data_IF_930544049444
#
_entry.id   IF_930544049444
#
_cell.length_a   1.000
_cell.length_b   1.000
_cell.length_c   1.000
_cell.angle_alpha   90.00
_cell.angle_beta   90.00
_cell.angle_gamma   90.00
#
_symmetry.space_group_name_H-M   'P 1'
#
loop_
_entity.id
_entity.type
_entity.pdbx_description
1 polymer ?
#
# COMPACT_ATOMS: atom_id res chain seq x y z
N UNK A 1 95.67 64.66 -8.65
CA UNK A 1 93.85 64.78 -7.97
C UNK A 1 93.11 64.17 -7.97
N UNK A 2 92.56 63.38 -7.37
CA UNK A 2 91.28 62.85 -7.02
C UNK A 2 91.32 61.54 -8.52
N UNK A 3 91.10 60.15 -8.12
CA UNK A 3 89.83 59.20 -7.79
C UNK A 3 89.34 58.57 -8.98
N UNK A 4 89.86 57.22 -8.65
CA UNK A 4 89.30 55.73 -7.96
C UNK A 4 88.84 55.10 -8.60
N UNK A 5 88.48 53.57 -8.88
CA UNK A 5 87.50 52.87 -8.77
C UNK A 5 86.41 51.99 -10.13
N UNK A 6 86.91 51.35 -10.99
CA UNK A 6 87.23 50.35 -10.99
C UNK A 6 85.97 49.25 -11.45
N UNK A 7 85.45 47.71 -11.81
CA UNK A 7 84.46 47.07 -12.26
C UNK A 7 84.36 46.73 -13.63
N UNK A 8 85.34 45.90 -14.45
CA UNK A 8 84.94 44.17 -13.81
C UNK A 8 83.72 44.08 -14.61
N UNK A 9 83.62 42.95 -15.91
CA UNK A 9 83.01 42.35 -16.48
C UNK A 9 81.83 41.81 -16.30
N UNK A 10 80.77 41.59 -17.08
CA UNK A 10 79.79 40.41 -17.38
C UNK A 10 79.23 39.80 -18.64
N UNK A 11 80.24 38.71 -18.23
CA UNK A 11 79.70 37.28 -19.04
C UNK A 11 78.70 36.52 -18.71
N UNK A 12 77.95 37.00 -19.92
CA UNK A 12 76.08 36.18 -19.94
C UNK A 12 76.93 34.50 -20.13
N UNK A 13 76.15 34.05 -19.24
CA UNK A 13 75.88 32.32 -19.32
C UNK A 13 74.37 31.87 -19.20
N UNK A 14 73.87 31.59 -20.37
CA UNK A 14 72.57 31.02 -20.71
C UNK A 14 72.63 30.00 -19.99
N UNK A 15 71.95 29.67 -18.75
CA UNK A 15 71.63 28.58 -18.24
C UNK A 15 70.04 28.07 -18.71
N UNK A 16 70.27 26.72 -19.10
CA UNK A 16 69.13 26.21 -19.78
C UNK A 16 68.61 25.33 -18.06
N UNK A 17 67.85 25.27 -17.27
CA UNK A 17 67.27 25.03 -16.27
C UNK A 17 66.78 23.97 -16.63
N UNK A 18 67.77 22.35 -16.93
CA UNK A 18 66.54 21.53 -16.59
C UNK A 18 66.05 21.23 -15.81
N UNK A 19 64.50 21.00 -15.86
CA UNK A 19 63.89 19.98 -14.56
C UNK A 19 63.92 18.89 -14.47
N UNK A 20 64.65 18.82 -13.32
CA UNK A 20 65.24 17.72 -13.02
C UNK A 20 63.94 16.66 -12.44
N UNK A 21 63.31 16.28 -13.19
CA UNK A 21 62.20 15.41 -12.60
C UNK A 21 63.01 13.73 -11.43
N UNK A 22 62.62 14.40 -9.98
CA UNK A 22 63.36 13.70 -9.15
C UNK A 22 62.07 12.20 -9.18
N UNK A 23 62.79 11.29 -9.79
CA UNK A 23 63.42 9.72 -9.52
C UNK A 23 62.43 8.91 -9.18
N UNK A 24 62.35 8.06 -10.25
CA UNK A 24 61.85 6.60 -10.19
C UNK A 24 62.06 5.56 -8.82
N UNK A 25 60.39 5.45 -8.45
CA UNK A 25 60.58 4.45 -7.02
C UNK A 25 61.10 3.42 -6.69
N UNK A 26 61.74 4.03 -5.63
CA UNK A 26 62.24 2.56 -4.32
C UNK A 26 61.43 1.51 -4.30
N UNK A 27 62.34 0.34 -4.92
CA UNK A 27 61.83 -0.82 -4.38
C UNK A 27 60.42 -1.05 -3.74
N UNK A 28 59.52 -1.19 -3.98
CA UNK A 28 58.47 -0.77 -3.40
C UNK A 28 57.34 -2.75 -3.80
N UNK A 29 57.47 -3.73 -3.26
CA UNK A 29 56.90 -4.98 -3.57
C UNK A 29 55.88 -5.84 -2.51
N UNK A 30 54.90 -5.81 -3.26
CA UNK A 30 53.77 -6.65 -2.23
C UNK A 30 54.21 -7.80 -1.41
N UNK A 31 53.91 -7.99 -0.37
CA UNK A 31 54.28 -9.22 0.47
C UNK A 31 53.20 -9.85 0.87
N UNK A 32 51.76 -9.09 0.60
CA UNK A 32 50.52 -9.83 0.54
C UNK A 32 49.09 -8.69 0.34
N UNK A 33 48.24 -9.11 0.30
CA UNK A 33 46.47 -8.55 0.68
C UNK A 33 46.40 -8.81 1.79
N UNK A 34 46.25 -8.17 2.74
CA UNK A 34 45.46 -7.94 4.26
C UNK A 34 43.73 -8.35 3.79
N UNK A 35 43.40 -6.91 3.01
CA UNK A 35 41.96 -7.11 3.07
C UNK A 35 41.78 -6.12 1.61
N UNK A 36 40.31 -6.02 0.82
CA UNK A 36 40.79 -5.48 -0.45
C UNK A 36 40.71 -4.24 -0.41
N UNK A 37 41.08 -3.24 0.55
CA UNK A 37 41.49 -2.17 0.42
C UNK A 37 42.49 -1.64 0.85
N UNK A 38 43.46 -3.28 1.73
CA UNK A 38 44.58 -2.57 2.15
C UNK A 38 45.83 -4.18 2.21
N UNK A 39 47.32 -3.66 1.71
CA UNK A 39 48.07 -4.14 1.69
C UNK A 39 49.26 -4.45 2.54
N UNK A 40 50.13 -5.10 2.63
CA UNK A 40 51.56 -5.14 3.09
C UNK A 40 52.56 -5.23 1.76
N UNK A 41 53.35 -3.98 1.89
CA UNK A 41 54.58 -4.13 1.07
C UNK A 41 55.63 -4.08 1.48
N UNK A 42 56.72 -4.64 1.16
CA UNK A 42 58.02 -4.45 1.62
C UNK A 42 58.92 -3.12 1.05
N UNK A 43 59.46 -2.32 1.85
CA UNK A 43 59.74 -1.11 0.81
C UNK A 43 61.67 -1.29 1.82
N UNK A 44 62.79 -0.54 1.49
CA UNK A 44 63.68 -0.32 1.99
C UNK A 44 63.76 -0.18 3.47
N UNK A 45 63.20 0.00 4.29
CA UNK A 45 62.65 0.82 5.40
C UNK A 45 61.91 -0.21 6.16
N UNK A 46 61.24 -1.85 5.57
CA UNK A 46 60.73 -2.36 6.18
C UNK A 46 59.36 -2.39 5.94
N UNK A 47 58.80 -3.60 6.26
CA UNK A 47 57.18 -3.64 5.89
C UNK A 47 56.40 -2.17 5.74
N UNK A 48 55.42 -2.42 5.60
CA UNK A 48 54.40 -1.04 5.42
C UNK A 48 53.30 -1.48 5.43
N UNK A 49 52.12 -1.12 6.06
CA UNK A 49 50.58 -1.26 5.76
C UNK A 49 50.25 -0.18 4.58
N UNK A 50 50.13 -0.37 3.87
CA UNK A 50 49.20 0.51 3.09
C UNK A 50 47.57 0.01 2.72
N UNK A 51 46.70 1.41 3.29
CA UNK A 51 45.38 1.50 2.85
C UNK A 51 45.38 1.94 1.34
N UNK A 52 44.60 1.57 0.85
CA UNK A 52 44.08 2.48 -0.86
C UNK A 52 43.21 3.84 -0.42
N UNK A 53 44.01 4.75 -1.19
CA UNK A 53 43.03 5.97 -0.86
C UNK A 53 42.36 6.19 -1.65
N UNK A 54 41.20 6.72 -1.24
CA UNK A 54 39.47 7.39 -1.68
C UNK A 54 38.65 5.70 -2.27
N UNK A 55 38.81 4.88 -1.67
CA UNK A 55 37.60 3.73 -1.75
C UNK A 55 37.66 2.95 -0.39
N UNK A 56 36.67 2.14 -0.40
CA UNK A 56 36.35 1.61 0.51
C UNK A 56 35.67 0.21 0.07
N UNK A 57 36.26 -0.91 0.51
CA UNK A 57 35.55 -2.15 0.63
C UNK A 57 34.77 -2.72 1.62
N UNK A 58 34.00 -3.82 1.62
CA UNK A 58 33.44 -4.13 2.86
C UNK A 58 34.53 -5.26 3.41
N UNK A 59 34.36 -4.89 4.64
CA UNK A 59 35.60 -5.27 5.68
C UNK A 59 35.32 -7.20 6.01
N UNK A 60 36.56 -7.97 5.83
CA UNK A 60 36.37 -8.97 6.58
C UNK A 60 36.44 -8.99 7.72
N UNK A 61 35.54 -10.28 8.31
CA UNK A 61 35.33 -10.40 9.79
C UNK A 61 36.61 -10.65 10.87
N UNK A 62 36.65 -10.22 11.43
CA UNK A 62 37.98 -9.86 12.66
C UNK A 62 37.16 -10.24 14.37
N UNK A 63 38.44 -10.70 14.77
CA UNK A 63 37.96 -10.97 16.17
C UNK A 63 36.97 -12.23 16.29
N UNK A 64 35.87 -12.69 15.37
CA UNK A 64 35.15 -13.05 15.49
C UNK A 64 33.42 -12.71 15.04
N UNK A 65 33.82 -11.19 14.85
CA UNK A 65 32.84 -10.39 13.91
C UNK A 65 32.69 -11.44 12.80
N UNK A 66 30.97 -11.03 12.22
CA UNK A 66 31.03 -11.41 11.02
C UNK A 66 31.86 -10.79 10.01
N UNK A 67 32.03 -11.49 8.74
CA UNK A 67 32.54 -10.65 7.79
C UNK A 67 31.33 -10.40 6.83
N UNK A 68 31.50 -8.99 6.23
CA UNK A 68 30.89 -8.30 5.39
C UNK A 68 30.36 -8.93 4.06
N UNK A 69 29.45 -9.20 3.21
CA UNK A 69 29.34 -10.00 2.15
C UNK A 69 30.01 -8.54 0.88
N UNK A 70 30.29 -10.19 -0.15
CA UNK A 70 31.62 -9.67 -0.69
C UNK A 70 32.93 -8.89 -0.46
N UNK A 71 33.11 -9.35 1.07
CA UNK A 71 34.52 -8.74 1.16
C UNK A 71 35.45 -9.47 0.90
N UNK A 72 35.24 -11.21 1.00
CA UNK A 72 36.19 -11.92 0.57
C UNK A 72 36.56 -12.07 -1.08
N UNK A 73 35.77 -11.46 -1.69
CA UNK A 73 35.39 -11.90 -3.00
C UNK A 73 36.24 -10.05 -3.74
N UNK A 74 36.34 -9.02 -2.65
CA UNK A 74 37.03 -7.68 -2.73
C UNK A 74 38.71 -7.86 -2.54
N UNK A 75 38.91 -8.77 -1.94
CA UNK A 75 40.32 -9.10 -1.25
C UNK A 75 40.76 -10.22 -2.21
N UNK A 76 39.74 -11.30 -2.67
CA UNK A 76 40.62 -11.62 -3.74
C UNK A 76 40.95 -11.05 -4.72
N UNK A 77 40.06 -10.26 -5.35
CA UNK A 77 39.76 -9.76 -6.40
C UNK A 77 41.51 -8.82 -6.74
N UNK A 78 41.80 -8.04 -5.15
CA UNK A 78 42.74 -7.46 -4.98
C UNK A 78 44.07 -8.15 -4.76
N UNK A 79 43.77 -9.08 -4.54
CA UNK A 79 44.99 -10.41 -4.85
C UNK A 79 45.59 -10.71 -5.95
N UNK A 80 44.98 -10.96 -6.99
CA UNK A 80 44.86 -10.57 -8.05
C UNK A 80 45.52 -10.12 -9.24
N UNK A 81 45.43 -8.57 -9.00
CA UNK A 81 45.91 -7.62 -9.04
C UNK A 81 47.04 -7.17 -8.76
N UNK A 82 47.19 -7.82 -7.01
CA UNK A 82 48.46 -7.34 -6.11
C UNK A 82 48.71 -8.66 -6.01
N UNK A 83 49.48 -9.65 -6.81
CA UNK A 83 49.95 -10.87 -6.18
C UNK A 83 51.49 -10.80 -5.62
N UNK A 84 51.71 -11.45 -4.29
CA UNK A 84 53.09 -11.34 -3.60
C UNK A 84 54.09 -11.38 -4.65
N UNK A 85 54.91 -10.29 -4.40
CA UNK A 85 55.98 -10.10 -5.30
C UNK A 85 55.98 -9.14 -6.17
N UNK A 86 54.49 -8.08 -6.41
CA UNK A 86 54.49 -7.44 -7.01
C UNK A 86 54.89 -6.10 -7.36
N UNK A 87 55.51 -5.49 -7.60
CA UNK A 87 56.52 -4.27 -8.01
C UNK A 87 55.12 -3.27 -7.97
N UNK A 88 55.29 -2.37 -7.44
CA UNK A 88 54.07 -1.52 -7.22
C UNK A 88 54.84 0.16 -7.25
N UNK A 89 54.17 1.20 -7.33
CA UNK A 89 54.43 2.86 -7.17
C UNK A 89 53.24 2.86 -6.64
N UNK A 90 53.74 3.86 -5.24
CA UNK A 90 52.84 4.37 -4.06
C UNK A 90 52.95 5.69 -3.97
N UNK A 91 52.02 6.21 -4.81
CA UNK A 91 51.20 7.77 -4.18
C UNK A 91 50.78 8.71 -3.74
N UNK A 92 51.36 9.28 -2.63
CA UNK A 92 50.69 9.70 -1.27
C UNK A 92 49.78 10.85 -2.18
N UNK A 93 49.13 11.67 -1.17
CA UNK A 93 48.35 12.93 -1.16
C UNK A 93 48.58 13.75 0.21
N UNK A 94 48.23 14.85 0.70
CA UNK A 94 48.30 15.79 1.87
C UNK A 94 48.90 14.62 3.25
N UNK A 95 47.92 14.26 3.56
CA UNK A 95 48.18 13.49 5.00
C UNK A 95 48.70 11.80 4.56
N UNK A 96 49.95 11.44 5.15
CA UNK A 96 50.24 10.47 4.51
C UNK A 96 50.07 9.17 5.23
N UNK A 97 49.58 9.59 6.76
CA UNK A 97 49.26 8.31 7.76
C UNK A 97 47.83 8.60 7.82
N UNK A 98 46.85 7.34 8.34
CA UNK A 98 45.91 7.50 9.13
C UNK A 98 45.94 7.54 10.24
N UNK A 99 44.84 7.75 11.46
CA UNK A 99 45.02 7.55 12.92
C UNK A 99 45.67 6.38 13.59
N UNK A 100 45.69 5.07 12.27
CA UNK A 100 45.97 3.48 12.43
C UNK A 100 47.87 3.75 12.50
N UNK A 101 48.04 4.54 11.54
CA UNK A 101 49.08 4.54 11.63
C UNK A 101 49.33 3.30 9.68
N UNK A 102 48.50 3.41 9.54
CA UNK A 102 48.91 2.40 7.70
C UNK A 102 49.12 4.30 7.29
N UNK A 103 50.05 3.73 5.85
CA UNK A 103 49.99 4.96 5.10
C UNK A 103 49.03 4.91 4.29
N UNK A 104 48.57 5.85 3.65
CA UNK A 104 47.49 6.52 2.77
C UNK A 104 47.59 6.59 1.45
N UNK A 105 48.26 5.52 0.12
CA UNK A 105 48.26 5.69 -1.22
C UNK A 105 47.39 5.25 -2.18
N UNK A 106 47.50 6.39 -3.08
CA UNK A 106 47.35 5.37 -4.60
C UNK A 106 48.06 4.18 -4.65
N UNK A 107 47.99 3.68 -5.18
CA UNK A 107 48.65 2.15 -5.88
C UNK A 107 48.34 1.85 -7.59
N UNK A 108 49.96 1.68 -7.61
CA UNK A 108 50.08 1.71 -9.45
C UNK A 108 50.98 0.21 -9.86
N UNK A 109 50.20 -0.18 -10.76
CA UNK A 109 50.99 -1.04 -11.19
C UNK A 109 51.77 -0.62 -12.89
N UNK A 110 52.51 -0.19 -12.69
CA UNK A 110 53.08 0.65 -14.13
C UNK A 110 51.93 1.85 -14.21
N UNK A 111 51.42 1.87 -14.80
CA UNK A 111 50.76 3.04 -15.35
C UNK A 111 48.81 2.88 -15.20
N UNK A 112 49.13 1.21 -14.48
CA UNK A 112 47.47 0.74 -13.77
C UNK A 112 47.42 1.19 -12.48
N UNK A 113 46.26 2.27 -12.38
CA UNK A 113 45.92 2.50 -11.60
C UNK A 113 44.72 1.58 -10.44
N UNK A 114 45.39 0.76 -9.65
CA UNK A 114 44.18 -0.50 -9.18
C UNK A 114 43.47 0.47 -8.22
N UNK A 115 42.97 0.91 -6.98
CA UNK A 115 42.36 1.46 -6.64
C UNK A 115 41.25 2.21 -7.65
N UNK A 116 41.54 2.65 -8.68
CA UNK A 116 39.95 2.94 -9.81
C UNK A 116 39.76 1.37 -10.19
N UNK A 117 40.43 0.42 -10.50
CA UNK A 117 40.32 -0.56 -11.16
C UNK A 117 39.18 -1.41 -10.07
N UNK A 118 39.30 -1.91 -8.54
CA UNK A 118 38.81 -2.06 -7.75
C UNK A 118 37.20 -1.56 -7.82
N UNK A 119 37.05 -0.38 -7.53
CA UNK A 119 35.69 0.45 -7.50
C UNK A 119 35.10 0.05 -8.84
N UNK A 120 35.66 0.51 -10.70
CA UNK A 120 35.35 0.08 -11.78
C UNK A 120 34.43 -1.64 -11.95
N UNK A 121 35.11 -2.19 -10.89
CA UNK A 121 34.59 -3.72 -11.22
C UNK A 121 33.47 -4.43 -9.85
N UNK A 122 33.46 -2.82 -9.40
CA UNK A 122 31.74 -2.78 -7.90
C UNK A 122 32.44 -3.81 -6.91
N UNK A 123 33.75 -3.51 -6.46
CA UNK A 123 34.33 -4.21 -5.07
C UNK A 123 34.36 -3.06 -4.15
N UNK A 124 34.19 -1.88 -3.90
CA UNK A 124 34.47 -0.59 -3.48
C UNK A 124 33.42 0.64 -4.11
N UNK A 125 33.31 1.51 -2.60
CA UNK A 125 32.62 2.61 -3.29
C UNK A 125 33.80 3.42 -3.11
N UNK A 126 33.38 4.74 -3.89
CA UNK A 126 34.29 6.01 -3.78
C UNK A 126 34.37 6.62 -2.30
N UNK A 127 35.00 7.31 -1.56
CA UNK A 127 35.08 7.69 -0.14
C UNK A 127 36.05 8.93 0.01
N UNK A 128 35.89 9.97 0.33
CA UNK A 128 36.58 11.11 0.91
C UNK A 128 37.13 10.55 2.37
N UNK A 129 38.88 10.42 2.78
CA UNK A 129 39.30 10.47 3.83
C UNK A 129 40.07 11.98 4.13
N UNK A 130 38.91 13.12 4.51
CA UNK A 130 39.75 14.56 4.54
C UNK A 130 40.97 14.53 5.01
N UNK A 131 41.96 15.27 4.70
CA UNK A 131 42.11 16.10 3.27
C UNK A 131 42.46 15.57 1.57
N UNK A 132 42.68 14.48 1.86
CA UNK A 132 42.79 13.44 1.03
C UNK A 132 41.80 13.21 -0.01
N UNK A 133 41.86 13.74 -1.48
CA UNK A 133 41.07 13.94 -2.17
C UNK A 133 41.56 14.21 -3.71
N UNK A 134 43.06 13.61 -3.70
CA UNK A 134 43.52 13.02 -4.99
C UNK A 134 43.20 12.79 -5.59
N UNK A 135 42.59 11.46 -5.67
CA UNK A 135 42.33 10.02 -6.77
C UNK A 135 40.65 10.71 -6.70
N UNK A 136 40.27 11.13 -5.93
CA UNK A 136 38.29 10.88 -5.29
C UNK A 136 37.70 11.05 -6.98
N UNK A 137 37.42 12.32 -7.67
CA UNK A 137 36.75 12.52 -8.76
C UNK A 137 37.69 11.20 -9.64
N UNK A 138 38.38 10.93 -9.85
CA UNK A 138 38.72 9.66 -10.95
C UNK A 138 37.92 8.39 -10.19
N UNK A 139 37.88 8.42 -9.11
CA UNK A 139 37.53 6.69 -8.51
C UNK A 139 35.77 7.21 -8.45
N UNK A 140 35.39 8.44 -8.10
CA UNK A 140 34.05 8.61 -8.18
C UNK A 140 33.64 8.45 -10.00
N UNK A 141 34.44 8.73 -10.85
CA UNK A 141 33.78 8.40 -12.41
C UNK A 141 33.97 7.13 -12.44
N UNK A 142 35.03 5.86 -12.02
CA UNK A 142 35.12 4.69 -11.72
C UNK A 142 33.61 3.86 -11.24
N UNK A 143 33.14 4.33 -10.35
CA UNK A 143 32.07 4.03 -9.41
C UNK A 143 30.84 3.84 -10.34
N UNK A 144 30.50 4.87 -11.77
CA UNK A 144 29.25 5.45 -12.57
C UNK A 144 29.00 4.03 -12.77
N UNK A 145 29.79 3.11 -13.90
CA UNK A 145 29.21 2.02 -14.21
C UNK A 145 28.73 0.55 -13.39
N UNK A 146 29.18 0.30 -12.23
CA UNK A 146 28.79 -0.41 -11.40
C UNK A 146 27.74 -0.27 -10.58
N UNK A 147 27.55 1.00 -10.48
CA UNK A 147 26.32 1.74 -9.55
C UNK A 147 25.30 1.97 -10.37
N UNK A 148 25.20 2.02 -11.99
CA UNK A 148 24.06 2.08 -12.95
C UNK A 148 23.50 0.60 -13.25
N UNK A 149 24.70 -0.48 -13.58
CA UNK A 149 24.04 -1.47 -13.78
C UNK A 149 23.75 -2.63 -12.43
N UNK A 150 23.53 -1.58 -11.33
CA UNK A 150 23.51 -2.90 -9.78
C UNK A 150 24.36 -4.17 -10.20
N UNK A 151 26.01 -3.25 -10.12
CA UNK A 151 26.81 -5.00 -9.95
C UNK A 151 27.64 -4.68 -8.66
N UNK A 152 28.28 -5.78 -8.03
CA UNK A 152 29.30 -5.67 -7.11
C UNK A 152 28.16 -5.18 -6.01
N UNK A 153 28.91 -4.63 -5.23
CA UNK A 153 28.31 -3.95 -3.94
C UNK A 153 27.48 -2.89 -3.97
N UNK A 154 27.21 -2.76 -5.22
CA UNK A 154 25.83 -1.76 -5.56
C UNK A 154 24.82 -2.69 -5.99
N UNK A 155 24.70 -3.88 -6.01
CA UNK A 155 23.87 -5.23 -6.68
C UNK A 155 23.64 -5.81 -5.77
N UNK A 156 23.58 -6.28 -4.37
CA UNK A 156 23.73 -7.27 -3.47
C UNK A 156 22.30 -7.15 -3.24
N UNK A 157 21.53 -8.35 -3.11
CA UNK A 157 20.12 -8.35 -2.35
C UNK A 157 20.27 -8.43 -0.81
N UNK A 158 19.00 -9.16 -0.29
CA UNK A 158 18.57 -8.39 1.14
C UNK A 158 19.24 -9.63 2.15
N UNK A 159 20.11 -10.59 1.42
CA UNK A 159 20.60 -11.67 1.88
C UNK A 159 22.12 -11.08 2.18
N UNK A 160 22.51 -10.09 1.97
CA UNK A 160 24.12 -9.64 1.90
C UNK A 160 23.93 -7.96 2.51
N UNK A 161 22.49 -7.49 3.27
CA UNK A 161 22.16 -6.23 3.58
C UNK A 161 22.30 -5.65 4.83
N UNK A 162 22.72 -7.14 6.05
CA UNK A 162 23.38 -7.01 7.24
C UNK A 162 23.66 -8.09 7.81
N UNK A 163 24.72 -7.92 8.68
CA UNK A 163 25.46 -9.27 9.36
C UNK A 163 24.80 -9.78 10.50
N UNK A 164 23.71 -9.63 11.08
CA UNK A 164 23.18 -10.11 11.74
C UNK A 164 21.94 -10.84 10.74
N UNK A 165 22.53 -12.22 11.58
CA UNK A 165 21.78 -13.54 11.00
C UNK A 165 19.97 -13.30 11.62
N UNK A 166 19.20 -12.99 12.16
CA UNK A 166 17.96 -12.71 12.68
C UNK A 166 17.43 -11.61 11.27
N UNK A 167 18.15 -10.34 11.25
CA UNK A 167 17.83 -9.64 10.09
C UNK A 167 17.94 -10.00 8.64
N UNK A 168 19.01 -10.62 8.56
CA UNK A 168 18.97 -11.28 7.60
C UNK A 168 18.09 -12.12 6.89
N UNK A 169 17.56 -13.31 7.71
CA UNK A 169 16.41 -13.97 7.76
C UNK A 169 14.87 -13.05 7.47
N UNK A 170 14.86 -12.10 8.15
CA UNK A 170 13.82 -11.03 8.46
C UNK A 170 13.39 -10.41 6.56
N UNK A 171 14.32 -9.98 6.23
CA UNK A 171 14.65 -9.30 5.20
C UNK A 171 14.60 -10.10 3.80
N UNK A 172 15.46 -11.51 3.85
CA UNK A 172 14.91 -12.53 2.61
C UNK A 172 13.15 -12.86 3.16
N UNK A 173 13.05 -12.96 4.48
CA UNK A 173 11.28 -13.47 4.33
C UNK A 173 10.21 -12.30 4.23
N UNK A 174 10.63 -10.78 4.33
CA UNK A 174 10.24 -9.68 3.96
C UNK A 174 10.19 -9.48 2.07
N UNK A 175 11.46 -9.84 1.79
CA UNK A 175 11.59 -10.19 -0.09
C UNK A 175 10.28 -11.44 -0.71
N UNK A 176 10.42 -12.51 -0.33
CA UNK A 176 9.57 -13.36 -0.42
C UNK A 176 7.84 -13.18 -0.34
N UNK A 177 7.74 -12.61 0.67
CA UNK A 177 6.10 -11.88 1.23
C UNK A 177 5.93 -10.55 -0.02
N UNK A 178 6.77 -10.01 -0.72
CA UNK A 178 6.68 -8.66 -1.67
C UNK A 178 6.54 -10.23 -3.21
N UNK A 179 7.26 -10.74 -3.33
CA UNK A 179 7.44 -12.09 -4.38
C UNK A 179 5.73 -12.51 -4.37
N UNK A 180 5.41 -12.94 -3.41
CA UNK A 180 4.13 -13.61 -3.56
C UNK A 180 3.07 -12.64 -3.25
N UNK A 181 2.97 -10.75 -2.94
CA UNK A 181 2.15 -10.22 -3.17
C UNK A 181 2.04 -9.79 -4.65
N UNK A 182 3.18 -9.55 -5.50
CA UNK A 182 3.21 -9.55 -6.60
C UNK A 182 2.56 -10.29 -7.89
N UNK A 183 2.56 -11.55 -7.45
CA UNK A 183 1.54 -12.73 -7.91
C UNK A 183 0.15 -12.85 -8.11
N UNK A 184 -0.33 -12.20 -6.72
CA UNK A 184 -1.81 -12.26 -6.39
C UNK A 184 -2.27 -11.55 -7.48
N UNK A 185 -3.77 -11.91 -7.96
CA UNK A 185 -4.52 -10.86 -8.84
C UNK A 185 -5.15 -10.22 -7.36
N UNK A 186 -4.61 -8.62 -7.30
CA UNK A 186 -5.25 -7.93 -6.07
C UNK A 186 -6.53 -7.61 -6.34
N UNK A 187 -7.27 -7.57 -7.97
CA UNK A 187 -8.69 -7.39 -7.96
C UNK A 187 -9.73 -8.68 -8.24
N UNK A 188 -9.29 -9.58 -7.60
CA UNK A 188 -10.01 -10.46 -7.20
C UNK A 188 -10.34 -10.43 -5.38
N UNK A 189 -11.60 -10.80 -5.13
CA UNK A 189 -12.05 -10.16 -4.00
C UNK A 189 -11.77 -11.70 -2.86
N UNK A 190 -10.99 -12.83 -3.60
CA UNK A 190 -11.27 -14.15 -3.09
C UNK A 190 -9.61 -14.17 -2.28
N UNK A 191 -8.72 -13.41 -2.78
CA UNK A 191 -7.15 -13.59 -2.29
C UNK A 191 -7.20 -11.99 -1.52
N UNK A 192 -8.34 -11.19 -1.09
CA UNK A 192 -8.00 -10.03 -0.22
C UNK A 192 -7.75 -10.31 1.29
N UNK A 193 -7.89 -11.32 1.72
CA UNK A 193 -7.41 -11.34 3.07
C UNK A 193 -6.31 -11.98 3.13
N UNK A 194 -5.91 -12.91 2.26
CA UNK A 194 -4.42 -13.24 2.33
C UNK A 194 -3.60 -12.08 2.04
N UNK A 195 -3.61 -11.67 0.75
CA UNK A 195 -3.13 -10.67 0.67
C UNK A 195 -2.84 -9.72 1.89
N UNK A 196 -3.62 -8.98 2.55
CA UNK A 196 -3.54 -8.23 3.38
C UNK A 196 -2.48 -8.75 4.70
N UNK A 197 -2.72 -9.98 5.41
CA UNK A 197 -1.98 -10.65 5.78
C UNK A 197 -0.24 -10.56 5.81
N UNK A 198 -0.17 -10.43 3.84
CA UNK A 198 1.24 -10.33 3.68
C UNK A 198 1.64 -8.89 3.70
N UNK A 199 0.80 -8.13 3.47
CA UNK A 199 1.04 -6.58 3.69
C UNK A 199 0.91 -6.31 4.98
N UNK A 200 0.25 -6.49 5.67
CA UNK A 200 0.66 -6.34 7.27
C UNK A 200 1.81 -7.00 8.32
N UNK A 201 2.47 -7.66 7.37
CA UNK A 201 4.11 -8.75 7.96
C UNK A 201 4.87 -7.57 7.24
N UNK A 202 4.68 -7.53 6.37
CA UNK A 202 6.12 -6.78 5.53
C UNK A 202 6.14 -5.25 5.96
N UNK A 203 4.98 -4.46 6.53
CA UNK A 203 4.65 -3.23 7.12
C UNK A 203 5.56 -3.48 8.68
N UNK A 204 5.01 -4.81 9.58
CA UNK A 204 5.66 -4.86 10.98
C UNK A 204 6.96 -5.06 10.30
N UNK A 205 7.84 -6.43 9.78
CA UNK A 205 9.03 -6.35 9.46
C UNK A 205 9.66 -5.51 9.22
N UNK A 206 9.49 -4.90 7.84
CA UNK A 206 10.38 -3.26 7.85
C UNK A 206 10.23 -2.51 9.23
N UNK A 207 9.25 -1.97 10.15
CA UNK A 207 9.37 -1.25 10.59
C UNK A 207 10.29 -1.78 12.34
N UNK A 208 10.49 -2.52 12.12
CA UNK A 208 10.82 -3.71 13.45
C UNK A 208 12.66 -3.60 12.80
N UNK A 209 13.11 -4.38 11.35
CA UNK A 209 14.19 -3.99 10.95
C UNK A 209 14.64 -2.06 10.91
N UNK A 210 13.80 -1.52 10.68
CA UNK A 210 14.17 0.45 10.73
C UNK A 210 14.96 0.22 11.89
N UNK A 211 13.89 0.27 12.89
CA UNK A 211 13.90 0.69 14.47
C UNK A 211 15.48 -0.11 14.84
N UNK A 212 16.25 -1.35 14.52
CA UNK A 212 16.96 -1.65 14.99
C UNK A 212 18.40 -0.90 14.61
N UNK A 213 18.21 -1.13 13.00
CA UNK A 213 19.03 -0.28 11.91
C UNK A 213 19.52 1.20 12.29
N UNK A 214 18.14 1.83 13.02
CA UNK A 214 18.58 3.49 13.72
C UNK A 214 19.34 3.30 14.82
N UNK A 215 19.63 1.77 15.43
CA UNK A 215 20.51 1.79 16.90
C UNK A 215 21.42 1.23 16.72
N UNK A 216 21.93 0.39 15.57
CA UNK A 216 23.52 -0.16 15.28
C UNK A 216 24.47 0.21 14.62
N UNK A 217 25.64 0.27 15.22
CA UNK A 217 26.61 0.80 14.63
C UNK A 217 26.39 0.52 12.46
N UNK A 218 27.11 1.44 11.90
CA UNK A 218 27.23 1.10 10.29
C UNK A 218 27.54 0.54 9.82
N UNK A 219 26.77 -0.65 8.94
CA UNK A 219 27.13 -1.80 8.17
C UNK A 219 27.38 -0.91 6.51
N UNK A 220 28.09 -1.51 6.03
CA UNK A 220 28.44 -1.11 4.39
C UNK A 220 27.72 -1.18 3.63
N UNK A 221 26.43 -1.85 3.79
CA UNK A 221 25.07 -1.55 2.57
C UNK A 221 24.03 -1.14 3.55
N UNK A 222 24.25 -0.22 4.62
CA UNK A 222 23.13 1.00 5.10
C UNK A 222 22.42 1.63 4.28
N UNK A 223 22.95 1.86 3.42
CA UNK A 223 21.72 2.60 2.06
C UNK A 223 20.83 2.16 1.52
N UNK A 224 21.59 0.11 0.94
CA UNK A 224 21.19 -0.10 0.31
C UNK A 224 19.82 -0.77 1.38
N UNK A 225 19.71 -1.22 2.48
CA UNK A 225 19.19 -1.70 3.57
C UNK A 225 17.82 -0.57 3.56
N UNK A 226 18.36 0.68 4.03
CA UNK A 226 17.40 1.69 4.01
C UNK A 226 16.51 1.47 2.66
N UNK A 227 16.82 1.46 0.97
CA UNK A 227 16.63 1.64 0.07
C UNK A 227 15.31 0.37 -0.08
N UNK A 228 16.21 -0.75 0.13
CA UNK A 228 14.97 -2.03 0.29
C UNK A 228 13.93 -1.84 1.54
N UNK A 229 14.06 -1.38 2.71
CA UNK A 229 13.04 -1.13 3.11
C UNK A 229 12.14 0.09 2.60
N UNK A 230 12.27 1.16 2.31
CA UNK A 230 11.21 2.22 1.77
C UNK A 230 10.66 1.73 0.61
N UNK A 231 11.52 0.43 -0.30
CA UNK A 231 10.65 -0.05 -1.50
C UNK A 231 9.74 -0.70 -1.16
N UNK A 232 10.11 -1.81 -0.08
CA UNK A 232 9.39 -2.94 0.45
C UNK A 232 8.17 -2.41 1.24
N UNK A 233 7.87 -1.11 1.72
CA UNK A 233 6.59 -0.75 2.53
C UNK A 233 6.27 0.24 1.42
N UNK A 234 7.05 1.03 0.34
CA UNK A 234 5.90 1.72 -0.59
C UNK A 234 5.11 0.42 -1.46
N UNK A 235 5.69 -0.62 -1.92
CA UNK A 235 5.06 -1.88 -2.50
C UNK A 235 3.82 -2.28 -1.53
N UNK A 236 3.90 -2.32 -0.80
CA UNK A 236 2.90 -2.68 0.76
C UNK A 236 1.60 -1.89 0.69
N UNK A 237 2.14 -0.59 0.58
CA UNK A 237 0.91 0.34 1.03
C UNK A 237 0.39 0.88 -0.84
N UNK A 238 0.85 0.81 -1.55
CA UNK A 238 0.43 0.27 -2.70
C UNK A 238 -0.30 -0.53 -2.74
N UNK A 239 -0.35 -1.88 -2.04
CA UNK A 239 -1.37 -3.21 -2.41
C UNK A 239 -1.84 -2.57 -1.45
N UNK A 240 -1.92 -2.19 -0.21
CA UNK A 240 -2.95 -2.15 0.92
C UNK A 240 -4.39 -1.04 -0.29
N UNK A 241 -3.80 -0.12 -1.19
CA UNK A 241 -4.79 0.93 -2.01
C UNK A 241 -5.65 0.07 -2.56
N UNK A 242 -5.02 -0.99 -3.52
CA UNK A 242 -5.43 -1.22 -4.31
C UNK A 242 -6.74 -2.53 -3.77
N UNK A 243 -6.30 -3.30 -2.74
CA UNK A 243 -7.23 -3.81 -2.05
C UNK A 243 -8.39 -3.44 -1.36
N UNK A 244 -8.31 -2.25 -1.16
CA UNK A 244 -9.01 -1.17 -0.34
C UNK A 244 -10.39 -0.99 -1.57
N UNK A 245 -9.63 -0.77 -2.64
CA UNK A 245 -10.41 -0.73 -4.09
C UNK A 245 -11.19 -1.63 -4.53
N UNK A 246 -10.86 -3.12 -4.60
CA UNK A 246 -11.56 -4.08 -4.47
C UNK A 246 -12.44 -3.96 -3.62
N UNK A 247 -12.28 -4.41 -1.81
CA UNK A 247 -13.10 -4.25 -1.43
C UNK A 247 -14.40 -3.05 -1.74
N UNK A 248 -13.97 -2.16 -1.62
CA UNK A 248 -15.01 -0.68 -2.30
C UNK A 248 -15.79 -1.65 -3.54
N UNK A 249 -15.18 -2.12 -4.57
CA UNK A 249 -15.93 -3.05 -5.70
C UNK A 249 -16.87 -3.73 -5.63
N UNK A 250 -16.36 -4.56 -4.84
CA UNK A 250 -17.35 -5.69 -4.09
C UNK A 250 -18.66 -4.91 -3.41
N UNK A 251 -18.39 -4.28 -2.28
CA UNK A 251 -19.65 -3.89 -1.61
C UNK A 251 -20.56 -3.05 -2.43
N UNK A 252 -19.80 -1.80 -3.60
CA UNK A 252 -20.88 -1.92 -4.53
C UNK A 252 -21.55 -3.20 -5.35
N UNK A 253 -20.68 -3.75 -5.78
CA UNK A 253 -21.51 -4.78 -6.54
C UNK A 253 -23.04 -5.22 -5.37
N UNK A 254 -22.68 -5.90 -4.45
CA UNK A 254 -23.33 -6.82 -3.31
C UNK A 254 -24.46 -5.64 -3.58
N UNK A 255 -24.69 -4.54 -3.14
CA UNK A 255 -25.68 -3.90 -2.86
C UNK A 255 -26.51 -3.01 -4.03
N UNK A 256 -25.81 -3.05 -5.38
CA UNK A 256 -26.40 -3.53 -6.52
C UNK A 256 -26.94 -4.98 -6.42
N UNK A 257 -26.75 -5.65 -6.45
CA UNK A 257 -27.53 -6.98 -6.76
C UNK A 257 -28.73 -7.12 -5.62
N UNK A 258 -28.48 -6.71 -4.31
CA UNK A 258 -29.39 -6.71 -3.36
C UNK A 258 -30.73 -5.26 -3.64
N UNK A 259 -29.98 -4.39 -4.24
CA UNK A 259 -31.15 -3.45 -4.63
C UNK A 259 -32.27 -3.97 -6.02
N UNK A 260 -31.08 -4.41 -7.24
CA UNK A 260 -31.98 -5.66 -8.12
C UNK A 260 -32.74 -6.35 -7.60
N UNK A 261 -32.75 -7.15 -7.02
CA UNK A 261 -33.56 -8.29 -6.02
C UNK A 261 -34.73 -7.71 -5.32
N UNK A 262 -34.96 -6.42 -4.57
CA UNK A 262 -35.74 -5.70 -4.02
C UNK A 262 -36.33 -5.15 -5.23
N UNK A 263 -35.68 -4.41 -6.10
CA UNK A 263 -36.98 -4.12 -6.96
C UNK A 263 -37.80 -5.50 -7.88
N UNK A 264 -36.93 -6.73 -8.17
CA UNK A 264 -37.80 -7.34 -8.55
C UNK A 264 -38.68 -8.32 -7.83
N UNK A 265 -38.30 -8.15 -6.58
CA UNK A 265 -39.70 -8.69 -5.51
C UNK A 265 -40.47 -7.95 -5.24
N UNK A 266 -40.04 -6.41 -5.38
CA UNK A 266 -41.93 -5.18 -5.77
C UNK A 266 -42.56 -5.45 -6.70
N UNK A 267 -41.55 -5.48 -7.88
CA UNK A 267 -42.02 -6.06 -8.98
C UNK A 267 -43.20 -7.12 -9.29
N UNK A 268 -42.91 -8.22 -8.76
CA UNK A 268 -43.52 -9.62 -9.02
C UNK A 268 -44.74 -9.18 -7.77
N UNK A 269 -44.76 -8.48 -6.54
CA UNK A 269 -45.65 -8.09 -5.52
C UNK A 269 -46.72 -7.29 -6.21
N UNK A 270 -46.26 -6.26 -6.79
CA UNK A 270 -46.96 -5.17 -7.71
C UNK A 270 -48.07 -6.22 -8.86
N UNK A 271 -47.08 -7.00 -9.44
CA UNK A 271 -48.40 -7.56 -10.58
C UNK A 271 -48.84 -8.76 -10.00
N UNK A 272 -48.73 -9.17 -8.58
CA UNK A 272 -49.54 -10.35 -7.72
C UNK A 272 -50.55 -9.45 -6.94
N UNK A 273 -50.71 -8.49 -6.73
CA UNK A 273 -51.50 -7.33 -6.62
C UNK A 273 -52.74 -7.48 -7.48
N UNK A 274 -51.72 -6.46 -8.73
CA UNK A 274 -52.65 -6.35 -10.01
C UNK A 274 -53.40 -7.48 -10.00
N UNK A 275 -53.01 -9.36 -10.13
CA UNK A 275 -53.69 -9.96 -10.73
C UNK A 275 -55.05 -10.06 -9.50
N UNK A 276 -54.66 -10.27 -8.52
CA UNK A 276 -55.71 -10.56 -7.69
C UNK A 276 -57.03 -9.00 -7.13
N UNK A 277 -56.62 -8.21 -7.82
CA UNK A 277 -57.79 -6.90 -8.27
C UNK A 277 -58.47 -7.50 -9.01
N UNK A 278 -57.47 -7.76 -10.57
CA UNK A 278 -58.07 -8.24 -12.09
C UNK A 278 -59.28 -9.60 -11.45
N UNK A 279 -58.63 -10.49 -10.68
CA UNK A 279 -59.72 -11.58 -10.63
C UNK A 279 -60.45 -11.66 -9.52
N UNK A 280 -60.71 -10.48 -8.24
CA UNK A 280 -62.07 -9.62 -7.75
C UNK A 280 -62.76 -9.31 -8.30
N UNK A 281 -62.43 -7.70 -9.48
CA UNK A 281 -63.06 -7.48 -10.46
C UNK A 281 -63.58 -9.03 -11.43
N UNK A 282 -63.23 -9.73 -11.76
CA UNK A 282 -63.53 -10.91 -12.59
C UNK A 282 -64.81 -11.68 -12.00
N UNK A 283 -64.70 -12.13 -10.54
CA UNK A 283 -66.02 -12.76 -9.71
C UNK A 283 -66.72 -11.59 -9.49
N UNK A 284 -66.81 -10.68 -8.97
CA UNK A 284 -68.00 -9.65 -8.98
C UNK A 284 -68.63 -9.17 -10.13
N UNK A 285 -67.82 -9.22 -10.93
CA UNK A 285 -69.29 -9.49 -12.73
C UNK A 285 -69.93 -10.83 -12.82
N UNK A 286 -69.13 -12.04 -12.23
CA UNK A 286 -69.73 -13.15 -12.17
C UNK A 286 -70.91 -13.71 -11.20
N UNK A 287 -71.01 -12.60 -10.46
CA UNK A 287 -71.98 -12.80 -8.93
C UNK A 287 -73.63 -12.52 -10.27
N UNK A 288 -74.13 -13.47 -9.81
CA UNK A 288 -75.47 -12.97 -10.05
C UNK A 288 -76.44 -11.55 -9.45
N UNK A 289 -76.81 -11.15 -10.30
CA UNK A 289 -77.55 -9.53 -9.46
C UNK A 289 -78.21 -10.36 -7.90
N UNK A 290 -78.21 -9.79 -7.15
CA UNK A 290 -78.81 -9.68 -5.25
C UNK A 290 -80.35 -9.86 -6.00
N UNK A 291 -80.86 -11.56 -5.56
CA UNK A 291 -82.20 -11.53 -5.19
C UNK A 291 -82.80 -10.19 -5.09
N UNK A 292 -83.75 -9.32 -5.73
CA UNK A 292 -84.41 -8.31 -5.79
C UNK A 292 -85.27 -8.39 -4.31
N UNK A 293 -85.18 -7.34 -3.50
CA UNK A 293 -85.70 -7.10 -1.94
C UNK A 293 -87.19 -7.60 -2.03
N UNK A 294 -87.74 -8.25 -1.12
CA UNK A 294 -88.92 -8.61 -1.63
C UNK A 294 -89.73 -7.43 -1.26
N UNK A 295 -91.06 -7.59 -1.39
CA UNK A 295 -91.92 -6.41 -1.69
C UNK A 295 -92.44 -5.96 -0.60
N UNK A 296 -92.50 -4.67 -0.16
CA UNK A 296 -92.16 -4.03 1.89
C UNK A 296 -93.75 -4.91 1.68
N UNK A 297 -94.45 -5.33 3.36
CA UNK A 297 -95.44 -5.74 3.29
C UNK A 297 -95.98 -4.53 3.92
N UNK A 298 -97.78 -4.61 2.78
CA UNK A 298 -98.72 -3.63 3.05
C UNK A 298 -98.44 -3.43 4.36
N UNK A 299 -98.63 -1.81 4.37
CA UNK A 299 -99.24 -1.23 6.02
C UNK A 299 -100.66 -2.14 6.48
N UNK A 300 -100.19 -2.26 7.17
CA UNK A 300 -101.34 -2.70 8.71
C UNK A 300 -102.13 -2.47 9.07
N UNK A 301 -103.67 -2.38 8.59
CA UNK A 301 -105.34 -1.73 8.55
C UNK A 301 -105.66 -1.46 10.37
N UNK A 302 -105.41 -0.38 10.64
CA UNK A 302 -105.29 0.17 12.56
C UNK A 302 -106.53 -1.45 12.75
N UNK A 303 -106.52 -1.69 13.51
CA UNK A 303 -107.52 -2.42 14.67
C UNK A 303 -108.64 -1.17 15.05
N UNK A 304 -109.67 -1.32 14.74
CA UNK A 304 -111.07 -0.36 14.78
C UNK A 304 -111.47 -1.17 16.23
N UNK A 305 -111.78 -0.79 17.36
CA UNK A 305 -112.33 -0.79 18.34
C UNK A 305 -113.84 -0.96 17.98
N UNK A 306 -114.60 -1.73 18.82
CA UNK A 306 -115.88 -1.40 18.35
C UNK A 306 -116.19 -0.79 19.45
N UNK A 307 -117.55 -0.02 19.15
CA UNK A 307 -118.27 0.84 19.65
C UNK A 307 -118.98 1.10 21.05
N UNK A 308 -118.74 1.38 22.11
CA UNK A 308 -119.84 0.68 23.29
C UNK A 308 -120.74 1.42 23.46
N UNK A 309 -121.46 2.27 21.98
CA UNK A 309 -122.69 3.13 22.55
C UNK A 309 -124.14 2.21 22.63
N UNK A 310 -124.56 2.85 23.98
CA UNK A 310 -125.57 1.91 24.74
C UNK A 310 -126.55 2.68 23.95
N UNK A 311 -126.97 3.98 23.26
CA UNK A 311 -128.27 4.59 22.29
C UNK A 311 -128.94 3.22 21.49
N UNK A 312 -130.11 3.96 20.78
CA UNK A 312 -130.88 3.14 20.03
C UNK A 312 -129.75 3.38 18.47
N UNK A 313 -130.59 2.15 17.79
CA UNK A 313 -129.15 1.97 16.38
C UNK A 313 -130.20 1.88 15.20
N UNK A 314 -129.92 2.00 14.31
CA UNK A 314 -130.18 1.67 12.77
C UNK A 314 -129.57 0.89 11.89
N UNK A 315 -129.83 -0.23 11.72
CA UNK A 315 -128.88 -0.83 10.77
C UNK A 315 -128.98 -1.09 9.62
N UNK A 316 -129.93 -0.16 9.13
CA UNK A 316 -130.45 -0.13 7.38
C UNK A 316 -131.49 1.15 7.41
N UNK A 317 -132.10 1.52 6.18
CA UNK A 317 -132.86 2.86 6.01
C UNK A 317 -132.03 3.56 5.28
N UNK A 318 -132.60 4.97 5.31
CA UNK A 318 -131.73 6.21 4.34
C UNK A 318 -130.66 7.09 5.15
N UNK A 319 -130.15 6.07 6.25
CA UNK A 319 -128.82 6.52 7.52
C UNK A 319 -127.62 6.16 6.73
N UNK A 320 -126.53 7.37 7.53
CA UNK A 320 -125.22 6.44 6.87
C UNK A 320 -124.55 6.00 8.19
N UNK A 321 -124.55 4.80 7.85
CA UNK A 321 -124.10 3.45 8.58
C UNK A 321 -122.50 3.65 8.71
N UNK A 322 -121.92 4.50 9.93
CA UNK A 322 -120.56 4.97 9.70
C UNK A 322 -120.13 4.54 11.15
N UNK A 323 -120.87 3.61 11.54
CA UNK A 323 -120.36 2.96 13.18
C UNK A 323 -120.27 1.66 12.82
N UNK A 324 -119.33 0.87 13.88
CA UNK A 324 -119.77 -0.45 13.46
C UNK A 324 -119.99 -1.14 15.21
N UNK A 325 -120.56 -2.29 15.46
CA UNK A 325 -121.24 -2.82 16.72
C UNK A 325 -119.71 -3.95 16.96
N UNK A 326 -120.61 -4.44 18.19
CA UNK A 326 -118.85 -5.27 18.06
C UNK A 326 -119.45 -7.14 17.62
N UNK A 327 -120.22 -7.12 17.08
CA UNK A 327 -120.69 -8.14 15.90
C UNK A 327 -119.90 -7.62 14.73
N UNK A 328 -119.26 -6.40 14.08
CA UNK A 328 -119.36 -6.29 12.79
C UNK A 328 -120.01 -5.59 11.91
N UNK A 329 -121.17 -4.91 12.45
CA UNK A 329 -122.45 -4.76 11.46
C UNK A 329 -122.04 -3.48 11.91
N UNK A 330 -122.34 -2.82 10.29
CA UNK A 330 -122.29 -1.08 10.43
C UNK A 330 -123.66 -0.89 11.00
N UNK A 331 -123.67 0.30 11.63
CA UNK A 331 -125.34 1.10 12.44
C UNK A 331 -125.08 2.45 12.23
N UNK A 332 -125.60 2.97 12.19
CA UNK A 332 -126.13 4.60 12.44
C UNK A 332 -126.66 5.05 14.18
N UNK A 333 -126.29 5.47 14.97
CA UNK A 333 -126.64 6.10 16.11
C UNK A 333 -127.89 7.18 15.46
N UNK A 334 -128.85 6.87 16.29
CA UNK A 334 -130.32 7.66 16.19
C UNK A 334 -131.10 7.77 17.22
N UNK A 335 -131.86 9.19 17.71
CA UNK A 335 -132.74 9.43 18.53
C UNK A 335 -133.79 8.58 18.42
N UNK A 336 -134.00 7.96 19.96
CA UNK A 336 -134.63 6.60 20.23
C UNK A 336 -135.83 6.91 20.22
N UNK A 337 -136.48 8.44 19.86
CA UNK A 337 -138.30 9.18 20.02
C UNK A 337 -138.35 9.50 18.62
N UNK A 338 -137.52 10.28 18.31
CA UNK A 338 -137.39 10.84 16.86
C UNK A 338 -137.09 9.84 15.75
N UNK A 339 -136.11 9.12 15.66
CA UNK A 339 -135.47 8.15 15.08
C UNK A 339 -134.47 9.22 14.05
N UNK A 340 -134.42 10.27 14.39
CA UNK A 340 -133.37 11.14 13.06
C UNK A 340 -131.60 10.84 13.54
N UNK A 341 -130.96 10.37 12.88
CA UNK A 341 -129.81 9.96 12.72
C UNK A 341 -128.75 10.84 13.77
N UNK A 342 -128.46 11.07 14.92
CA UNK A 342 -127.38 11.65 15.87
C UNK A 342 -126.03 11.30 15.62
N UNK A 343 -125.03 12.77 15.13
CA UNK A 343 -123.71 12.15 14.87
C UNK A 343 -123.27 12.07 13.57
#
# INVERSE_FOLDING_TARGET
MKKWIAGIGAVALVGAGAAAAVVVGSDTTVERVVDGDTVDVSTWSGTKRVRLLNIDTPELGHFGEPEECLAQEAKDRLEELLPAGTKVTLEYDVDRHDRYGRELAGVFVGDDFVNEQIVSEGFAHAVVFEPNRKFYDRILAAEASPRSNQTGVFGVGPECLTSDRREQSDLESTQRDINELDRMDLADPTVTADARRLVDRIHRTSDDIRRHADSTEDSFYTAQLRDFLDASRSRADEAERELDATDKRERERIEDLKKQEQEAQQREARQREEARREAEHQRAAEQPPAPAPAPAPAPSAPSGGADTYTGCRAYGGNYSLNNVDKNGRRYAKIDCNTKEQIG
#
